data_IF_135155890184
#
_entry.id   IF_135155890184
#
_cell.length_a   1.000
_cell.length_b   1.000
_cell.length_c   1.000
_cell.angle_alpha   90.00
_cell.angle_beta   90.00
_cell.angle_gamma   90.00
#
_symmetry.space_group_name_H-M   'P 1'
#
loop_
_entity.id
_entity.type
_entity.pdbx_description
1 polymer ?
#
# COMPACT_ATOMS: atom_id res chain seq x y z
N UNK A 1 20.46 -2.08 -8.37
CA UNK A 1 19.88 -2.44 -9.96
C UNK A 1 18.42 -2.26 -10.16
N UNK A 2 17.88 -1.23 -10.39
CA UNK A 2 16.55 -1.27 -10.54
C UNK A 2 15.71 -1.92 -12.06
N UNK A 3 15.04 -3.02 -11.41
CA UNK A 3 14.51 -3.95 -12.81
C UNK A 3 13.73 -3.10 -13.58
N UNK A 4 14.55 -2.34 -14.68
CA UNK A 4 13.71 -1.87 -15.92
C UNK A 4 12.73 -2.97 -16.50
N UNK A 5 11.51 -2.76 -16.09
CA UNK A 5 10.15 -3.42 -17.02
C UNK A 5 10.02 -3.30 -18.46
N UNK A 6 9.57 -4.47 -19.09
CA UNK A 6 9.08 -3.70 -19.97
C UNK A 6 8.54 -2.19 -20.65
N UNK A 7 7.42 -2.28 -19.55
CA UNK A 7 6.56 -0.84 -19.80
C UNK A 7 7.39 0.09 -19.62
N UNK A 8 8.46 0.02 -18.10
CA UNK A 8 9.24 1.61 -18.77
C UNK A 8 10.07 1.99 -19.87
N UNK A 9 9.80 0.83 -20.16
CA UNK A 9 11.04 0.72 -21.98
C UNK A 9 10.31 0.91 -22.99
N UNK A 10 9.15 0.74 -22.67
CA UNK A 10 8.37 1.04 -23.84
C UNK A 10 7.47 2.24 -23.88
N UNK A 11 7.46 2.70 -22.61
CA UNK A 11 6.70 4.60 -22.39
C UNK A 11 8.01 5.29 -22.56
N UNK A 12 9.04 4.95 -22.39
CA UNK A 12 10.44 6.09 -22.18
C UNK A 12 10.88 6.26 -23.77
N UNK A 13 10.31 5.14 -24.62
CA UNK A 13 11.07 5.25 -26.24
C UNK A 13 10.18 6.00 -27.03
N UNK A 14 8.80 6.48 -26.36
CA UNK A 14 7.85 6.82 -27.14
C UNK A 14 7.52 6.83 -28.34
N UNK A 15 8.03 5.15 -28.63
CA UNK A 15 7.67 4.29 -29.95
C UNK A 15 6.27 3.98 -30.29
N UNK A 16 5.84 4.32 -31.41
CA UNK A 16 4.34 4.20 -31.67
C UNK A 16 4.01 2.57 -31.89
N UNK A 17 4.91 2.12 -32.09
CA UNK A 17 4.75 0.28 -31.56
C UNK A 17 4.13 -0.50 -30.57
N UNK A 18 4.54 0.18 -29.75
CA UNK A 18 3.60 0.08 -28.40
C UNK A 18 2.61 0.69 -27.78
N UNK A 19 2.21 1.81 -29.12
CA UNK A 19 1.09 2.15 -28.34
C UNK A 19 -0.05 1.09 -29.29
N UNK A 20 0.48 0.64 -30.47
CA UNK A 20 -0.57 -0.46 -30.82
C UNK A 20 -0.43 -1.48 -29.90
N UNK A 21 0.84 -2.25 -29.56
CA UNK A 21 0.54 -3.33 -28.63
C UNK A 21 -0.19 -3.25 -27.65
N UNK A 22 -0.08 -1.64 -26.71
CA UNK A 22 -0.92 -1.16 -25.41
C UNK A 22 -2.60 -1.09 -26.24
N UNK A 23 -2.93 -0.83 -27.22
CA UNK A 23 -4.17 -1.05 -27.93
C UNK A 23 -4.85 -2.45 -27.57
N UNK A 24 -3.91 -2.89 -28.19
CA UNK A 24 -4.49 -4.63 -28.26
C UNK A 24 -4.26 -5.78 -27.26
N UNK A 25 -3.12 -5.04 -26.48
CA UNK A 25 -3.84 -5.30 -25.08
C UNK A 25 -5.57 -4.88 -24.04
N UNK A 26 -5.83 -4.11 -24.56
CA UNK A 26 -6.78 -3.03 -23.96
C UNK A 26 -6.25 -2.18 -23.07
N UNK A 27 -5.36 -1.54 -22.75
CA UNK A 27 -4.59 -0.42 -22.03
C UNK A 27 -5.08 0.96 -22.86
N UNK A 28 -5.38 0.76 -23.65
CA UNK A 28 -5.83 1.92 -24.42
C UNK A 28 -7.73 2.81 -24.74
N UNK A 29 -7.83 1.53 -24.01
CA UNK A 29 -9.43 1.65 -23.91
C UNK A 29 -9.78 3.05 -23.20
N UNK A 30 -10.96 3.95 -23.56
CA UNK A 30 -11.24 5.00 -23.02
C UNK A 30 -12.25 4.46 -21.80
N UNK A 31 -12.91 3.37 -21.75
CA UNK A 31 -13.33 2.64 -20.50
C UNK A 31 -12.78 2.20 -19.41
N UNK A 32 -11.43 2.05 -19.31
CA UNK A 32 -10.24 1.97 -18.79
C UNK A 32 -9.86 3.28 -17.77
N UNK A 33 -10.76 2.89 -16.41
CA UNK A 33 -10.60 3.66 -15.84
C UNK A 33 -9.47 3.22 -15.27
N UNK A 34 -7.96 4.20 -15.00
CA UNK A 34 -6.98 3.18 -14.33
C UNK A 34 -7.46 3.57 -12.91
N UNK A 35 -7.57 2.21 -12.27
CA UNK A 35 -7.37 1.92 -11.32
C UNK A 35 -7.11 3.15 -9.73
N UNK A 36 -7.46 4.05 -9.59
CA UNK A 36 -7.37 5.49 -9.50
C UNK A 36 -6.06 4.72 -8.07
N UNK A 37 -4.46 5.56 -7.88
CA UNK A 37 -3.96 4.98 -7.54
C UNK A 37 -4.11 5.22 -6.06
N UNK A 38 -4.64 4.53 -5.24
CA UNK A 38 -5.54 4.34 -3.98
C UNK A 38 -5.49 5.64 -3.01
N UNK A 39 -6.61 6.43 -3.14
CA UNK A 39 -6.51 8.11 -2.65
C UNK A 39 -5.76 7.25 -0.96
N UNK A 40 -5.08 8.21 -0.68
CA UNK A 40 -4.81 8.43 0.94
C UNK A 40 -5.99 8.28 1.84
N UNK A 41 -7.13 8.13 1.71
CA UNK A 41 -8.55 7.72 2.33
C UNK A 41 -8.22 6.45 3.39
N UNK A 42 -6.91 6.02 3.26
CA UNK A 42 -6.84 5.18 4.19
C UNK A 42 -5.38 5.77 5.56
N UNK A 43 -5.21 6.75 5.14
CA UNK A 43 -3.57 7.78 5.57
C UNK A 43 -4.43 7.96 7.36
N UNK A 44 -5.53 8.47 7.35
CA UNK A 44 -6.00 9.03 8.95
C UNK A 44 -6.39 7.81 9.60
N UNK A 45 -6.64 6.65 9.33
CA UNK A 45 -6.67 5.54 10.24
C UNK A 45 -5.40 5.00 10.39
N UNK A 46 -4.64 4.90 9.28
CA UNK A 46 -3.34 4.75 9.36
C UNK A 46 -2.06 5.26 10.22
N UNK A 47 -2.46 6.58 10.88
CA UNK A 47 -1.63 7.51 11.48
C UNK A 47 -1.62 6.97 13.21
N UNK A 48 -3.13 7.08 13.32
CA UNK A 48 -3.81 5.71 14.04
C UNK A 48 -3.46 5.05 14.82
N UNK A 49 -3.35 3.90 14.01
CA UNK A 49 -2.81 2.52 14.34
C UNK A 49 -1.32 2.39 14.10
N UNK A 50 -0.54 3.16 13.81
CA UNK A 50 0.74 3.27 13.38
C UNK A 50 1.25 3.93 14.82
N UNK A 51 0.60 5.22 15.51
CA UNK A 51 1.29 5.34 16.70
C UNK A 51 0.69 4.56 17.49
N UNK A 52 -0.37 3.61 17.85
CA UNK A 52 -0.77 2.15 18.69
C UNK A 52 0.60 1.59 18.43
N UNK A 53 1.16 1.19 17.27
CA UNK A 53 2.11 0.08 17.20
C UNK A 53 3.18 0.65 17.68
N UNK A 54 3.70 1.89 17.48
CA UNK A 54 4.89 2.37 18.24
C UNK A 54 5.10 2.87 19.50
N UNK A 55 3.77 2.46 19.81
CA UNK A 55 3.92 2.84 21.40
C UNK A 55 3.52 0.95 22.18
N UNK A 56 3.18 0.49 21.30
CA UNK A 56 2.96 -1.04 21.63
C UNK A 56 4.66 -1.58 22.01
N UNK A 57 5.15 -1.33 20.54
CA UNK A 57 6.78 -1.33 20.10
C UNK A 57 7.82 -1.07 21.67
N UNK A 58 7.76 -0.19 21.88
CA UNK A 58 8.45 0.72 22.87
C UNK A 58 8.15 0.32 24.56
N UNK A 59 6.73 -0.12 24.89
CA UNK A 59 6.43 -1.11 26.01
C UNK A 59 6.87 -2.01 26.30
N UNK A 60 6.83 -3.00 24.88
CA UNK A 60 7.09 -4.58 25.38
C UNK A 60 8.28 -4.83 24.48
N UNK A 61 8.83 -3.73 24.04
CA UNK A 61 10.08 -4.31 23.49
C UNK A 61 9.97 -5.36 21.77
N UNK A 62 8.62 -5.33 21.25
CA UNK A 62 7.89 -6.02 20.51
C UNK A 62 7.33 -5.68 19.31
N UNK A 63 7.65 -5.71 18.39
CA UNK A 63 6.18 -5.74 17.11
C UNK A 63 5.28 -6.50 16.83
N UNK A 64 4.19 -5.50 17.17
CA UNK A 64 2.84 -6.34 17.55
C UNK A 64 2.35 -6.89 16.05
N UNK A 65 1.54 -7.70 16.25
CA UNK A 65 1.36 -8.48 14.81
C UNK A 65 0.26 -7.68 14.00
N UNK A 66 0.69 -7.15 12.77
CA UNK A 66 0.10 -6.65 11.66
C UNK A 66 -1.54 -6.83 11.54
N UNK A 67 -2.39 -7.84 11.83
CA UNK A 67 -3.25 -8.53 11.53
C UNK A 67 -4.09 -7.89 12.94
N UNK A 68 -3.46 -7.06 13.93
CA UNK A 68 -3.97 -6.37 15.11
C UNK A 68 -4.86 -5.24 14.33
N UNK A 69 -6.14 -4.62 14.85
CA UNK A 69 -6.69 -3.68 14.31
C UNK A 69 -6.18 -2.50 15.68
N UNK A 70 -6.95 -1.50 15.61
CA UNK A 70 -6.60 -0.14 16.76
C UNK A 70 -6.88 -0.42 18.18
N UNK A 71 -8.68 -1.42 17.95
CA UNK A 71 -8.72 -1.96 19.76
C UNK A 71 -8.19 -2.35 20.24
N UNK A 72 -7.71 -3.98 19.28
CA UNK A 72 -6.88 -4.99 20.46
C UNK A 72 -5.75 -4.54 20.44
N UNK A 73 -4.58 -3.33 19.81
CA UNK A 73 -3.48 -2.56 20.07
C UNK A 73 -3.83 -1.60 21.81
N UNK A 74 -4.84 -0.69 21.75
CA UNK A 74 -5.53 0.16 22.69
C UNK A 74 -5.48 -0.88 23.96
N UNK A 75 -6.36 -2.19 23.76
CA UNK A 75 -6.41 -3.34 25.18
C UNK A 75 -5.42 -3.76 25.34
N UNK A 76 -4.81 -3.88 24.74
CA UNK A 76 -3.39 -4.01 25.04
C UNK A 76 -2.02 -3.22 25.44
N UNK A 77 -2.12 -2.30 25.59
CA UNK A 77 -1.92 -0.40 25.76
C UNK A 77 -2.33 -0.67 26.95
N UNK A 78 -3.15 -0.83 27.54
CA UNK A 78 -4.02 -0.58 28.70
C UNK A 78 -4.04 -1.60 29.81
N UNK A 79 -3.11 -2.71 29.50
CA UNK A 79 -2.63 -3.56 30.48
C UNK A 79 -3.75 -4.69 30.75
N UNK A 80 -4.50 -4.73 29.56
CA UNK A 80 -5.89 -6.06 29.95
C UNK A 80 -4.52 -7.21 29.09
N UNK A 81 -3.44 -7.37 29.39
CA UNK A 81 -2.73 -8.20 29.01
C UNK A 81 -3.40 -9.35 30.16
N UNK A 82 -4.43 -10.38 29.79
CA UNK A 82 -4.87 -11.59 30.05
C UNK A 82 -3.21 -12.35 30.63
N UNK A 83 -2.90 -12.94 32.01
CA UNK A 83 -2.68 -13.51 32.72
C UNK A 83 -2.19 -14.80 32.02
#
# INVERSE_FOLDING_TARGET
>A
MTKSTYMDRAMRARDPRYARILERLGYARRDMVPAAPADPVTQEAGDDISALRAAYQEKFGKRPFMGWDAETLRDKLSGKADD
#
